data_IF_985619083674
#
_entry.id   IF_985619083674
#
_cell.length_a   1.000
_cell.length_b   1.000
_cell.length_c   1.000
_cell.angle_alpha   90.00
_cell.angle_beta   90.00
_cell.angle_gamma   90.00
#
_symmetry.space_group_name_H-M   'P 1'
#
loop_
_entity.id
_entity.type
_entity.pdbx_description
1 polymer ?
#
# COMPACT_ATOMS: atom_id res chain seq x y z
N UNK A 1 11.75 13.71 -9.85
CA UNK A 1 12.75 12.99 -10.27
C UNK A 1 13.60 14.10 -10.30
N UNK A 2 13.79 14.89 -11.39
CA UNK A 2 14.45 15.69 -11.29
C UNK A 2 14.61 16.94 -10.20
N UNK A 3 13.69 16.86 -9.72
CA UNK A 3 13.27 18.12 -8.30
C UNK A 3 14.13 17.38 -7.10
N UNK A 4 14.04 15.70 -6.64
CA UNK A 4 14.74 15.66 -5.46
C UNK A 4 16.00 15.38 -6.15
N UNK A 5 16.71 15.00 -7.30
CA UNK A 5 17.87 15.51 -7.33
C UNK A 5 18.67 16.68 -7.97
N UNK A 6 17.88 17.58 -7.83
CA UNK A 6 18.29 19.13 -7.53
C UNK A 6 19.01 19.69 -6.38
N UNK A 7 17.74 19.27 -5.33
CA UNK A 7 17.35 19.53 -3.99
C UNK A 7 17.35 17.94 -2.88
N UNK A 8 18.61 17.54 -2.41
CA UNK A 8 18.59 16.23 -1.82
C UNK A 8 18.25 16.42 -0.70
N UNK A 9 17.61 15.55 0.21
CA UNK A 9 17.53 15.52 1.60
C UNK A 9 16.16 16.68 1.75
N UNK A 10 15.87 17.59 0.65
CA UNK A 10 14.81 18.58 1.07
C UNK A 10 13.18 17.43 0.68
N UNK A 11 13.06 17.14 -0.48
CA UNK A 11 11.95 16.60 -0.20
C UNK A 11 11.22 15.41 0.90
N UNK A 12 9.98 15.70 1.49
CA UNK A 12 9.70 14.81 2.66
C UNK A 12 8.46 14.00 2.19
N UNK A 13 8.44 12.74 2.76
CA UNK A 13 7.15 11.88 2.61
C UNK A 13 6.63 11.71 3.38
N UNK A 14 5.50 11.46 3.38
CA UNK A 14 4.54 11.60 4.77
C UNK A 14 4.49 9.41 4.81
N UNK A 15 4.68 9.13 6.14
CA UNK A 15 4.21 7.98 6.13
C UNK A 15 3.31 7.21 7.03
N UNK A 16 2.03 6.73 7.18
CA UNK A 16 1.01 6.02 8.10
C UNK A 16 1.55 5.81 9.57
N UNK A 17 2.92 4.78 9.20
CA UNK A 17 3.30 4.11 10.59
C UNK A 17 5.12 3.59 10.32
N UNK A 18 6.23 3.87 11.00
CA UNK A 18 7.09 3.57 11.04
C UNK A 18 7.63 2.45 10.70
N UNK A 19 6.67 0.96 10.69
CA UNK A 19 6.50 -0.11 9.87
C UNK A 19 5.28 -0.14 9.21
N UNK A 20 4.99 -0.29 8.16
CA UNK A 20 4.30 -0.85 7.49
C UNK A 20 4.18 -0.97 5.80
N UNK A 21 3.16 -0.98 5.37
CA UNK A 21 2.77 -0.98 3.43
C UNK A 21 3.59 0.10 2.54
N UNK A 22 2.88 1.10 3.39
CA UNK A 22 3.28 2.59 2.79
C UNK A 22 4.95 2.74 3.20
N UNK A 23 5.42 2.42 3.88
CA UNK A 23 6.80 2.82 4.72
C UNK A 23 7.78 1.66 3.61
N UNK A 24 7.63 0.72 3.31
CA UNK A 24 7.98 -0.57 2.68
C UNK A 24 7.88 -0.21 1.05
N UNK A 25 6.84 0.60 0.68
CA UNK A 25 6.43 0.35 -0.74
C UNK A 25 7.13 1.82 -1.30
N UNK A 26 7.14 2.60 -0.04
CA UNK A 26 8.06 3.73 -0.22
C UNK A 26 9.55 3.54 -0.47
N UNK A 27 9.99 2.96 0.50
CA UNK A 27 11.59 2.94 0.62
C UNK A 27 12.19 1.56 -0.84
N UNK A 28 11.22 0.96 -1.19
CA UNK A 28 11.05 0.43 -2.69
C UNK A 28 11.33 1.33 -3.33
N UNK A 29 10.42 2.07 -3.74
CA UNK A 29 10.24 3.08 -4.29
C UNK A 29 11.70 4.51 -4.44
N UNK A 30 12.15 4.44 -3.20
CA UNK A 30 13.76 5.56 -3.15
C UNK A 30 14.43 4.06 -3.72
N UNK A 31 14.26 3.14 -3.43
CA UNK A 31 15.34 2.11 -4.15
C UNK A 31 15.24 2.25 -5.72
N UNK A 32 14.63 1.86 -5.72
CA UNK A 32 13.90 1.80 -7.62
C UNK A 32 14.49 3.13 -8.40
N UNK A 33 13.91 4.35 -7.89
CA UNK A 33 13.90 5.78 -8.38
C UNK A 33 15.29 6.60 -8.37
N UNK A 34 16.23 6.10 -7.02
CA UNK A 34 17.32 6.88 -6.76
C UNK A 34 16.75 8.20 -6.33
N UNK A 35 15.92 8.15 -6.00
CA UNK A 35 15.11 9.29 -4.83
C UNK A 35 15.85 9.96 -3.85
N UNK A 36 16.19 11.23 -3.10
CA UNK A 36 16.79 11.48 -2.00
C UNK A 36 15.61 11.89 -1.42
N UNK A 37 14.80 11.17 -0.42
CA UNK A 37 13.82 11.80 0.64
C UNK A 37 13.63 11.16 2.02
N UNK A 38 12.88 12.60 2.72
CA UNK A 38 13.50 12.46 4.17
C UNK A 38 11.77 11.75 4.59
N UNK A 39 11.86 10.64 5.37
CA UNK A 39 10.68 9.81 6.15
C UNK A 39 10.08 10.68 7.40
N UNK A 40 9.06 11.04 7.19
CA UNK A 40 8.25 11.67 8.15
C UNK A 40 6.74 10.45 9.07
N UNK A 41 7.14 10.32 9.75
CA UNK A 41 6.06 9.31 10.02
C UNK A 41 4.96 9.56 11.11
N UNK A 42 3.71 9.44 10.78
CA UNK A 42 2.25 9.84 11.01
C UNK A 42 2.19 8.31 12.22
N UNK A 43 0.62 9.03 13.03
CA UNK A 43 0.01 7.55 13.86
C UNK A 43 -0.85 7.26 12.73
N UNK A 44 -0.95 7.20 11.82
CA UNK A 44 -1.91 6.92 11.15
C UNK A 44 -2.14 7.58 9.51
N UNK A 45 -3.33 7.02 8.49
CA UNK A 45 -2.98 7.50 7.40
C UNK A 45 -4.12 8.67 7.09
N UNK A 46 -5.11 9.32 8.19
CA UNK A 46 -5.50 10.32 8.42
C UNK A 46 -4.64 11.73 8.38
N UNK A 47 -3.99 11.64 9.63
CA UNK A 47 -2.65 12.38 9.74
C UNK A 47 -2.02 12.41 9.02
N UNK A 48 -1.17 11.38 8.45
CA UNK A 48 -0.46 12.01 6.85
C UNK A 48 -1.13 12.25 5.92
N UNK A 49 -2.19 12.19 5.77
CA UNK A 49 -2.49 12.84 4.48
C UNK A 49 -2.71 14.05 4.75
N UNK A 50 -3.34 14.98 5.98
CA UNK A 50 -3.57 16.38 6.70
C UNK A 50 -1.78 16.91 6.78
N UNK A 51 -0.74 16.33 7.16
CA UNK A 51 0.58 16.94 6.66
C UNK A 51 0.54 17.23 5.30
N UNK A 52 0.14 15.85 3.98
CA UNK A 52 0.05 16.71 2.83
C UNK A 52 -0.57 17.75 2.61
N UNK A 53 -1.54 17.89 2.73
CA UNK A 53 -2.65 18.76 2.49
C UNK A 53 -2.35 20.19 3.33
N UNK A 54 -1.87 20.15 4.50
CA UNK A 54 -1.26 21.41 4.70
C UNK A 54 0.11 22.04 4.72
N UNK A 55 0.58 21.00 3.27
CA UNK A 55 2.19 21.30 2.71
C UNK A 55 3.30 21.24 3.93
N UNK A 56 2.83 20.68 4.81
CA UNK A 56 3.85 20.07 6.05
C UNK A 56 4.85 18.90 5.32
N UNK A 57 4.73 18.26 4.28
CA UNK A 57 5.25 17.06 3.88
C UNK A 57 5.13 17.08 2.41
N UNK A 58 5.55 16.92 1.53
CA UNK A 58 5.91 17.12 -0.05
C UNK A 58 5.10 15.95 -0.97
N UNK A 59 4.82 14.97 -0.75
CA UNK A 59 4.19 14.10 -0.39
C UNK A 59 3.88 12.70 0.12
N UNK A 60 2.75 11.71 0.14
CA UNK A 60 2.47 10.68 0.73
C UNK A 60 2.70 9.33 -0.38
N UNK A 61 3.23 8.21 0.39
CA UNK A 61 3.02 7.16 -0.25
C UNK A 61 1.79 6.41 0.80
N UNK A 62 0.90 6.52 0.25
CA UNK A 62 -0.14 6.18 0.77
C UNK A 62 -1.47 4.80 -0.01
N UNK A 63 -2.54 4.72 0.87
CA UNK A 63 -3.49 3.63 0.97
C UNK A 63 -4.82 4.32 -0.46
N UNK A 64 -5.16 3.61 -1.65
CA UNK A 64 -5.95 4.72 -2.48
C UNK A 64 -7.53 5.15 -0.98
N UNK A 65 -7.68 4.31 -0.19
CA UNK A 65 -8.82 4.71 0.82
C UNK A 65 -8.84 5.89 1.55
N UNK A 66 -7.45 6.13 1.32
CA UNK A 66 -7.05 7.97 2.69
C UNK A 66 -6.93 8.41 1.82
N UNK A 67 -6.72 8.70 0.25
CA UNK A 67 -6.49 9.54 -0.44
C UNK A 67 -7.65 10.00 -1.32
N UNK A 68 -8.80 9.26 -2.01
CA UNK A 68 -9.53 8.84 -3.01
C UNK A 68 -10.56 10.21 -2.65
N UNK A 69 -11.11 10.48 -1.36
CA UNK A 69 -11.80 12.37 -1.35
C UNK A 69 -11.22 13.17 -1.89
N UNK A 70 -9.84 13.66 -1.56
CA UNK A 70 -8.83 14.31 -1.93
C UNK A 70 -8.34 14.70 -3.14
N UNK A 71 -8.26 13.37 -3.67
CA UNK A 71 -8.08 13.25 -5.31
C UNK A 71 -9.23 14.10 -5.99
N UNK A 72 -10.59 13.13 -5.12
CA UNK A 72 -12.04 13.56 -6.01
C UNK A 72 -12.19 15.35 -6.24
N UNK A 73 -11.36 15.69 -5.13
CA UNK A 73 -11.78 16.71 -4.86
C UNK A 73 -10.90 17.44 -5.11
N UNK A 74 -9.86 17.26 -6.45
CA UNK A 74 -8.48 18.25 -6.75
C UNK A 74 -7.70 18.37 -5.78
N UNK A 75 -7.94 18.88 -4.09
CA UNK A 75 -7.06 18.45 -3.66
C UNK A 75 -6.01 17.91 -3.30
N UNK A 76 -5.68 16.91 -4.19
CA UNK A 76 -4.33 16.05 -3.99
C UNK A 76 -4.34 15.56 -5.17
N UNK A 77 -3.31 15.73 -5.49
CA UNK A 77 -2.96 15.22 -7.26
C UNK A 77 -2.03 13.47 -7.25
N UNK A 78 -2.70 13.06 -7.76
CA UNK A 78 -1.71 11.60 -7.69
C UNK A 78 -0.70 11.58 -8.78
N UNK A 79 -0.02 10.95 -8.83
CA UNK A 79 1.37 11.11 -9.61
C UNK A 79 1.23 9.62 -10.20
N UNK A 80 1.57 8.60 -9.13
CA UNK A 80 1.17 7.31 -9.70
C UNK A 80 0.64 6.45 -9.05
N UNK A 81 0.35 4.85 -9.37
CA UNK A 81 0.22 4.07 -8.84
C UNK A 81 1.18 3.22 -8.63
N UNK A 82 1.51 2.56 -7.58
CA UNK A 82 2.46 1.31 -7.01
C UNK A 82 2.34 -0.11 -7.17
N UNK A 83 1.01 -0.72 -8.24
CA UNK A 83 0.55 -1.65 -8.77
C UNK A 83 1.05 -2.16 -10.12
N UNK A 84 1.35 -2.68 -10.25
CA UNK A 84 1.82 -3.48 -11.88
C UNK A 84 0.94 -2.70 -12.95
N UNK A 85 -0.68 -3.05 -12.87
CA UNK A 85 -1.51 -2.25 -13.25
C UNK A 85 -2.45 -1.06 -12.69
N UNK A 86 -2.60 -0.07 -13.70
CA UNK A 86 -3.45 0.94 -13.34
C UNK A 86 -4.72 0.31 -12.16
N UNK A 87 -5.11 1.65 -11.30
CA UNK A 87 -6.14 1.45 -10.40
C UNK A 87 -7.63 1.69 -11.98
N UNK A 88 -8.49 0.91 -11.56
CA UNK A 88 -9.90 1.79 -12.66
C UNK A 88 -10.46 2.47 -12.05
N UNK A 89 -10.41 3.01 -10.35
CA UNK A 89 -10.73 4.15 -10.15
C UNK A 89 -9.59 5.59 -10.50
N UNK A 90 -8.98 5.60 -11.04
CA UNK A 90 -7.51 6.20 -11.51
C UNK A 90 -6.63 6.36 -12.90
N UNK A 91 -7.81 5.52 -13.85
CA UNK A 91 -7.33 5.24 -14.79
C UNK A 91 -5.98 6.12 -16.02
N UNK A 92 -6.23 7.66 -15.56
CA UNK A 92 -5.53 8.50 -16.07
C UNK A 92 -3.90 8.67 -15.65
N UNK A 93 -3.95 7.26 -14.04
CA UNK A 93 -2.52 8.04 -13.60
C UNK A 93 -1.90 6.51 -13.80
N UNK A 94 -0.52 7.09 -14.19
CA UNK A 94 0.10 5.71 -14.63
C UNK A 94 0.57 4.96 -13.64
N UNK A 95 0.92 3.66 -13.78
CA UNK A 95 2.23 2.95 -12.83
C UNK A 95 3.06 3.63 -12.64
N UNK A 96 4.21 3.18 -11.45
CA UNK A 96 5.71 3.48 -11.48
C UNK A 96 6.38 2.80 -12.80
N UNK A 97 6.02 0.85 -12.66
CA UNK A 97 6.36 0.61 -14.10
C UNK A 97 6.14 1.33 -15.37
N UNK A 98 4.99 1.64 -15.73
CA UNK A 98 4.97 2.72 -16.61
C UNK A 98 5.79 3.95 -16.82
N UNK A 99 6.41 4.46 -15.94
CA UNK A 99 7.28 5.23 -15.72
C UNK A 99 8.69 5.16 -15.70
N UNK A 100 8.95 4.32 -16.27
CA UNK A 100 10.66 3.68 -16.76
C UNK A 100 11.05 2.84 -15.55
N UNK A 101 10.40 2.09 -14.65
CA UNK A 101 10.54 1.36 -13.69
C UNK A 101 10.29 -0.54 -13.64
N UNK A 102 10.13 -0.93 -14.71
CA UNK A 102 10.00 -2.13 -15.46
C UNK A 102 9.93 -3.22 -14.00
N UNK A 103 8.67 -3.77 -13.76
CA UNK A 103 8.80 -4.92 -12.77
C UNK A 103 8.54 -4.31 -11.12
N UNK A 104 8.52 -2.65 -10.92
CA UNK A 104 7.36 -1.87 -9.90
C UNK A 104 6.45 -2.48 -9.36
N UNK A 105 5.71 -3.59 -8.35
CA UNK A 105 4.62 -3.91 -8.25
C UNK A 105 4.93 -4.11 -6.95
N UNK A 106 4.26 -2.94 -6.18
CA UNK A 106 3.65 -2.85 -4.39
C UNK A 106 2.52 -2.64 -4.07
N UNK A 107 2.02 -3.28 -3.84
CA UNK A 107 0.62 -3.19 -3.24
C UNK A 107 0.37 -3.41 -1.68
N UNK A 108 -0.49 -3.20 -1.15
CA UNK A 108 -1.08 -2.81 0.15
C UNK A 108 -1.98 -4.13 0.26
N UNK A 109 -2.87 -5.06 0.91
CA UNK A 109 -3.52 -5.91 1.10
C UNK A 109 -4.02 -6.40 2.46
N UNK A 110 -5.09 -6.68 2.99
CA UNK A 110 -5.78 -6.75 4.50
C UNK A 110 -6.24 -8.23 4.47
N UNK A 111 -5.95 -9.33 5.23
CA UNK A 111 -6.65 -10.06 5.16
C UNK A 111 -6.50 -10.77 6.74
N UNK A 112 -7.99 -12.10 7.23
CA UNK A 112 -8.49 -12.26 8.02
C UNK A 112 -6.92 -13.59 8.75
N UNK A 113 -6.86 -13.59 9.84
CA UNK A 113 -6.14 -14.22 10.26
C UNK A 113 -6.70 -14.44 11.79
N UNK A 114 -7.01 -16.57 11.89
CA UNK A 114 -6.96 -16.56 13.37
C UNK A 114 -6.26 -17.17 14.28
N UNK A 115 -6.34 -17.43 15.70
CA UNK A 115 -5.31 -18.43 16.41
C UNK A 115 -4.85 -19.49 15.76
N UNK A 116 -3.64 -19.63 16.28
CA UNK A 116 -3.00 -20.86 16.32
C UNK A 116 -4.14 -21.84 16.97
N UNK A 117 -4.24 -22.82 16.37
CA UNK A 117 -4.85 -24.30 17.17
C UNK A 117 -6.09 -24.41 16.96
N UNK A 118 -6.79 -23.07 16.19
CA UNK A 118 -8.11 -23.51 15.76
C UNK A 118 -8.59 -24.72 15.04
N UNK A 119 -9.53 -25.14 15.04
CA UNK A 119 -9.78 -26.34 14.18
C UNK A 119 -9.93 -26.23 12.79
N UNK A 120 -9.16 -26.77 12.20
CA UNK A 120 -8.93 -26.93 10.50
C UNK A 120 -10.71 -26.58 9.92
N UNK A 121 -11.82 -26.99 10.05
CA UNK A 121 -12.98 -27.16 9.56
C UNK A 121 -13.73 -25.96 9.91
N UNK A 122 -13.01 -24.98 10.45
CA UNK A 122 -13.48 -23.85 11.22
C UNK A 122 -13.23 -22.33 10.13
N UNK A 123 -11.66 -22.89 10.09
CA UNK A 123 -10.64 -22.47 9.28
C UNK A 123 -11.15 -22.21 7.82
N UNK A 124 -11.37 -23.03 7.16
CA UNK A 124 -12.01 -23.81 6.07
C UNK A 124 -13.21 -23.24 5.59
N UNK A 125 -14.21 -23.34 6.48
CA UNK A 125 -15.62 -22.41 6.34
C UNK A 125 -15.78 -21.52 6.50
N UNK A 126 -14.78 -20.68 7.61
CA UNK A 126 -14.91 -18.88 7.18
C UNK A 126 -14.37 -18.58 6.56
N UNK A 127 -13.23 -19.25 5.87
CA UNK A 127 -12.71 -18.91 4.60
C UNK A 127 -13.32 -18.92 3.52
N UNK A 128 -14.62 -19.93 3.29
CA UNK A 128 -15.37 -19.97 2.02
C UNK A 128 -16.64 -19.16 2.13
N UNK A 129 -16.87 -18.81 3.36
CA UNK A 129 -18.30 -17.48 3.64
C UNK A 129 -17.78 -15.97 3.40
N UNK A 130 -15.95 -16.44 3.87
CA UNK A 130 -15.47 -14.69 3.30
C UNK A 130 -15.35 -14.95 1.74
N UNK A 131 -14.79 -15.67 1.11
CA UNK A 131 -14.86 -15.66 -0.64
C UNK A 131 -16.42 -15.62 -0.66
N UNK A 132 -17.58 -16.24 -0.77
CA UNK A 132 -18.53 -15.96 -1.23
C UNK A 132 -19.33 -14.77 -1.01
N UNK A 133 -19.03 -13.96 0.51
CA UNK A 133 -19.12 -12.67 0.97
C UNK A 133 -18.23 -11.73 -0.36
N UNK A 134 -17.03 -11.80 -0.77
CA UNK A 134 -16.29 -11.14 -1.49
C UNK A 134 -16.94 -11.22 -3.33
N UNK A 135 -17.75 -12.23 -3.32
CA UNK A 135 -18.27 -12.05 -4.62
C UNK A 135 -19.74 -11.81 -4.71
N UNK A 136 -20.62 -11.17 -3.54
CA UNK A 136 -21.48 -10.03 -3.93
C UNK A 136 -21.25 -9.14 -4.40
N UNK A 137 -22.07 -8.50 -5.06
CA UNK A 137 -22.04 -7.30 -5.86
C UNK A 137 -22.24 -6.08 -5.13
N UNK A 138 -22.65 -5.67 -4.02
CA UNK A 138 -22.84 -5.30 -2.93
C UNK A 138 -21.42 -4.59 -2.17
N UNK A 139 -20.84 -6.13 -1.90
CA UNK A 139 -19.46 -5.99 -1.77
C UNK A 139 -18.91 -5.79 -2.34
N UNK A 140 -18.76 -6.43 -3.77
CA UNK A 140 -17.83 -5.68 -4.92
C UNK A 140 -17.95 -4.03 -4.80
N UNK A 141 -19.00 -3.42 -5.09
CA UNK A 141 -18.97 -1.91 -4.88
C UNK A 141 -18.22 -0.69 -4.02
N UNK A 142 -18.64 -1.31 -2.66
CA UNK A 142 -18.20 -0.87 -1.63
C UNK A 142 -17.15 -0.60 -1.78
N UNK A 143 -16.11 -2.17 -1.89
CA UNK A 143 -14.50 -2.35 -2.16
C UNK A 143 -13.91 -1.50 -3.46
N UNK A 144 -14.46 -1.91 -4.44
CA UNK A 144 -14.33 -0.93 -4.99
C UNK A 144 -14.28 0.48 -4.94
N UNK A 145 -15.48 0.66 -4.47
CA UNK A 145 -15.58 2.22 -3.86
C UNK A 145 -14.36 3.20 -3.05
N UNK A 146 -13.89 2.04 -1.99
CA UNK A 146 -12.42 2.52 -1.52
C UNK A 146 -11.41 2.23 -1.98
N UNK A 147 -11.61 1.57 -3.73
CA UNK A 147 -10.54 1.29 -4.19
C UNK A 147 -9.50 0.20 -3.40
N UNK A 148 -9.80 -0.87 -3.00
CA UNK A 148 -10.02 -2.00 -3.38
C UNK A 148 -10.53 -3.49 -4.04
N UNK A 149 -9.73 -4.45 -4.51
CA UNK A 149 -9.68 -5.29 -5.11
C UNK A 149 -9.93 -6.86 -4.22
N UNK A 150 -10.73 -7.50 -4.52
CA UNK A 150 -11.35 -8.69 -3.85
C UNK A 150 -10.37 -9.38 -4.58
N UNK A 151 -9.82 -10.57 -3.72
CA UNK A 151 -8.99 -11.20 -3.90
C UNK A 151 -8.66 -12.32 -2.95
N UNK A 152 -9.74 -13.38 -3.07
CA UNK A 152 -10.07 -14.72 -2.62
C UNK A 152 -9.27 -15.60 -2.98
N UNK A 153 -8.80 -15.76 -1.56
CA UNK A 153 -8.01 -17.16 -1.52
C UNK A 153 -8.17 -18.17 -0.78
N UNK A 154 -8.02 -19.63 -0.53
CA UNK A 154 -7.67 -21.23 0.20
C UNK A 154 -6.95 -20.51 1.49
N UNK A 155 -7.18 -20.69 2.60
CA UNK A 155 -6.11 -20.90 3.90
C UNK A 155 -4.69 -21.48 3.16
N UNK A 156 -4.53 -22.77 2.45
CA UNK A 156 -3.65 -22.83 1.62
C UNK A 156 -2.43 -21.53 1.18
N UNK A 157 -2.95 -21.26 0.11
CA UNK A 157 -3.04 -19.98 -0.74
C UNK A 157 -2.60 -19.34 -0.29
N UNK A 158 -3.27 -18.62 0.76
CA UNK A 158 -3.05 -17.21 1.57
C UNK A 158 -1.96 -17.45 2.82
N UNK A 159 -1.29 -18.52 3.32
CA UNK A 159 -0.39 -18.94 4.12
C UNK A 159 0.85 -18.85 3.65
N UNK A 160 0.82 -19.67 2.22
CA UNK A 160 2.00 -19.53 0.94
C UNK A 160 2.05 -18.14 0.68
N UNK A 161 1.18 -17.17 0.28
CA UNK A 161 1.65 -15.50 0.04
C UNK A 161 2.10 -15.26 1.35
N UNK A 162 1.57 -15.17 2.66
CA UNK A 162 2.14 -14.82 3.68
C UNK A 162 3.53 -15.05 3.75
N UNK A 163 3.87 -16.30 3.70
CA UNK A 163 5.27 -17.14 3.94
C UNK A 163 6.42 -16.04 2.63
N UNK A 164 5.78 -15.59 2.15
CA UNK A 164 6.87 -14.85 0.33
C UNK A 164 6.48 -13.42 1.29
N UNK A 165 5.43 -12.78 1.54
CA UNK A 165 5.33 -11.40 1.77
C UNK A 165 6.21 -11.02 3.29
N UNK A 166 6.31 -12.28 4.12
CA UNK A 166 7.29 -11.92 5.05
C UNK A 166 8.69 -12.24 5.04
N UNK A 167 8.90 -12.99 4.07
CA UNK A 167 10.87 -13.18 3.39
C UNK A 167 10.84 -11.93 2.92
N UNK A 168 10.09 -11.36 1.85
CA UNK A 168 10.44 -10.42 0.81
C UNK A 168 10.50 -8.94 2.35
N UNK A 169 9.67 -8.82 2.86
CA UNK A 169 9.34 -7.73 3.40
C UNK A 169 10.20 -7.19 4.75
N UNK A 170 10.56 -9.06 5.08
CA UNK A 170 11.60 -8.82 6.39
C UNK A 170 13.31 -8.72 5.50
N UNK A 171 13.25 -8.93 4.82
CA UNK A 171 14.60 -8.66 3.96
C UNK A 171 14.66 -6.61 3.80
N UNK A 172 13.87 -6.41 3.26
CA UNK A 172 13.86 -4.78 3.47
C UNK A 172 14.07 -4.58 4.74
N UNK A 173 13.10 -4.71 5.85
CA UNK A 173 12.96 -4.27 7.06
C UNK A 173 14.36 -4.50 7.73
N UNK A 174 15.21 -5.65 7.68
CA UNK A 174 16.28 -5.60 8.09
C UNK A 174 17.36 -5.07 7.67
N UNK A 175 17.40 -4.88 6.11
CA UNK A 175 18.47 -3.66 4.99
C UNK A 175 18.43 -2.29 5.49
N UNK A 176 17.23 -1.69 6.22
CA UNK A 176 16.54 -0.40 6.39
C UNK A 176 16.89 -0.30 8.06
N UNK A 177 17.39 -1.67 8.78
CA UNK A 177 17.31 -1.15 10.07
C UNK A 177 16.09 -1.16 11.54
N UNK A 178 14.87 -1.30 10.12
CA UNK A 178 13.86 -0.47 11.27
C UNK A 178 13.40 -1.86 12.21
N UNK A 179 12.91 -1.44 13.60
CA UNK A 179 12.63 -1.79 14.86
C UNK A 179 10.94 -2.18 14.59
N UNK A 180 10.46 -3.00 14.91
CA UNK A 180 9.15 -3.56 15.22
C UNK A 180 9.29 -3.04 16.75
N UNK A 181 8.48 -2.11 17.22
CA UNK A 181 8.51 -1.69 19.07
C UNK A 181 7.52 -2.48 19.70
#
# INVERSE_FOLDING_TARGET
MALSKRRPGELTWAVASIVGGGRIGGELFKTATGMDMTVVPFGGGAPAVTAVLGGHTSMLVGNMLDCSPYVASGRMRPIAVTSAKRSDRLPDVPTVAEQGYAGFDVVNWFGAVMRSGTPRATVERLSAEIGRGLQLGEVKEVLTHIGMTPSPMSPGEFDAFLRREMEVNGKIIRKLGLKVD
#
